data_IF_514943310648
#
_entry.id   IF_514943310648
#
_cell.length_a   1.000
_cell.length_b   1.000
_cell.length_c   1.000
_cell.angle_alpha   90.00
_cell.angle_beta   90.00
_cell.angle_gamma   90.00
#
_symmetry.space_group_name_H-M   'P 1'
#
loop_
_entity.id
_entity.type
_entity.pdbx_description
1 polymer ?
#
# COMPACT_ATOMS: atom_id res chain seq x y z
N UNK A 1 -0.77 1.14 -1.92
CA UNK A 1 -1.58 0.57 -0.91
C UNK A 1 -1.49 -0.77 -2.38
N UNK A 2 -2.14 -0.51 -3.21
CA UNK A 2 -2.63 -1.53 -4.65
C UNK A 2 -1.46 -2.27 -4.81
N UNK A 3 -0.05 -1.30 -4.66
CA UNK A 3 0.83 -2.19 -5.49
C UNK A 3 1.53 -2.58 -4.65
N UNK A 4 1.54 -2.17 -3.09
CA UNK A 4 2.40 -2.76 -1.61
C UNK A 4 1.36 -4.08 -1.83
N UNK A 5 0.14 -3.92 -2.02
CA UNK A 5 -0.64 -5.35 -1.73
C UNK A 5 -0.46 -6.16 -2.54
N UNK A 6 -0.37 -5.89 -3.74
CA UNK A 6 0.29 -6.81 -5.40
C UNK A 6 1.18 -7.07 -5.26
N UNK A 7 2.54 -6.78 -5.38
CA UNK A 7 3.75 -6.83 -5.40
C UNK A 7 4.00 -7.56 -4.09
N UNK A 8 3.29 -7.41 -2.77
CA UNK A 8 3.40 -8.37 -1.58
C UNK A 8 2.83 -10.05 -2.59
N UNK A 9 1.45 -10.04 -2.79
CA UNK A 9 0.67 -10.95 -2.72
C UNK A 9 1.48 -11.59 -4.38
N UNK A 10 1.71 -10.98 -4.76
CA UNK A 10 1.89 -11.52 -6.52
C UNK A 10 3.60 -11.98 -6.60
N UNK A 11 4.56 -11.23 -6.12
CA UNK A 11 6.21 -12.01 -5.61
C UNK A 11 6.22 -12.77 -4.40
N UNK A 12 5.86 -12.15 -3.36
CA UNK A 12 6.41 -12.51 -2.14
C UNK A 12 5.07 -13.92 -1.26
N UNK A 13 4.29 -13.88 -1.79
CA UNK A 13 3.06 -15.35 -1.84
C UNK A 13 2.95 -16.19 -3.01
N UNK A 14 3.95 -15.79 -3.93
CA UNK A 14 3.82 -16.74 -5.47
C UNK A 14 3.83 -18.18 -4.70
N UNK A 15 2.67 -18.87 -5.74
CA UNK A 15 3.07 -20.74 -5.53
C UNK A 15 2.01 -20.74 -3.91
N UNK A 16 1.62 -19.76 -2.95
CA UNK A 16 0.57 -19.91 -2.20
C UNK A 16 -0.63 -20.34 -2.47
N UNK A 17 -1.73 -20.90 -1.78
CA UNK A 17 -3.14 -21.37 -1.72
C UNK A 17 -4.00 -19.58 -1.95
N UNK A 18 -4.84 -19.43 -2.84
CA UNK A 18 -5.24 -18.36 -2.56
C UNK A 18 -5.87 -17.48 -1.64
N UNK A 19 -6.32 -18.70 -1.06
CA UNK A 19 -6.82 -18.30 0.31
C UNK A 19 -5.82 -17.16 1.61
N UNK A 20 -4.75 -18.14 1.36
CA UNK A 20 -3.33 -17.19 2.40
C UNK A 20 -3.04 -16.46 1.93
N UNK A 21 -3.39 -15.53 0.17
CA UNK A 21 -3.44 -14.44 -0.31
C UNK A 21 -4.10 -13.41 0.03
N UNK A 22 -5.44 -14.07 0.18
CA UNK A 22 -6.69 -13.49 0.47
C UNK A 22 -6.13 -13.07 2.25
N UNK A 23 -5.78 -14.10 3.32
CA UNK A 23 -5.51 -13.59 4.34
C UNK A 23 -4.64 -12.25 4.48
N UNK A 24 -3.09 -12.38 3.57
CA UNK A 24 -2.24 -11.23 3.65
C UNK A 24 -2.88 -10.27 2.96
N UNK A 25 -3.77 -9.99 1.98
CA UNK A 25 -4.69 -8.74 1.89
C UNK A 25 -5.64 -8.67 2.49
N UNK A 26 -5.89 -8.87 3.56
CA UNK A 26 -7.00 -8.31 4.50
C UNK A 26 -6.30 -7.88 5.60
N UNK A 27 -4.93 -8.83 5.92
CA UNK A 27 -4.15 -8.21 7.16
C UNK A 27 -3.53 -6.61 6.60
N UNK A 28 -3.33 -6.77 5.53
CA UNK A 28 -2.38 -5.09 4.97
C UNK A 28 -3.66 -4.10 4.85
N UNK A 29 -4.59 -4.68 4.37
CA UNK A 29 -6.09 -3.74 4.26
C UNK A 29 -6.16 -3.08 5.62
N UNK A 30 -6.62 -3.75 6.56
CA UNK A 30 -6.81 -3.63 8.18
C UNK A 30 -5.40 -2.31 8.52
N UNK A 31 -4.49 -3.10 8.17
CA UNK A 31 -3.36 -2.08 9.02
C UNK A 31 -3.30 -0.61 7.92
N UNK A 32 -3.61 -0.45 6.97
CA UNK A 32 -3.72 0.75 6.28
C UNK A 32 -5.27 1.50 5.99
N UNK A 33 -6.38 1.03 6.40
CA UNK A 33 -7.40 1.81 6.37
C UNK A 33 -7.36 1.39 8.02
N UNK A 34 -6.96 2.04 8.87
CA UNK A 34 -7.38 2.59 10.38
C UNK A 34 -7.28 4.23 10.29
N UNK A 35 -8.34 4.93 11.15
CA UNK A 35 -8.04 6.54 10.77
C UNK A 35 -7.43 7.25 11.82
N UNK A 36 -6.55 6.50 12.79
CA UNK A 36 -5.63 6.74 13.51
C UNK A 36 -4.48 6.11 13.08
N UNK A 37 -3.09 7.06 13.15
CA UNK A 37 -1.93 6.08 12.65
C UNK A 37 -1.10 5.62 13.51
N UNK A 38 -1.43 5.70 14.91
CA UNK A 38 -0.76 5.00 16.24
C UNK A 38 -1.49 3.74 15.77
N UNK A 39 -2.60 3.65 15.95
CA UNK A 39 -3.56 2.23 15.43
C UNK A 39 -3.18 1.51 14.12
N UNK A 40 -2.76 1.86 12.95
CA UNK A 40 -2.61 1.87 11.87
C UNK A 40 -0.98 1.03 12.50
N UNK A 41 -0.10 1.76 12.68
CA UNK A 41 1.28 0.53 13.64
C UNK A 41 1.05 -0.34 14.39
N UNK A 42 0.19 -0.29 15.35
CA UNK A 42 -0.40 -1.31 16.34
C UNK A 42 -0.84 -2.41 15.25
N UNK A 43 -1.70 -2.06 14.58
CA UNK A 43 -2.63 -3.13 13.82
C UNK A 43 -1.24 -3.65 12.91
N UNK A 44 -0.28 -3.19 12.24
CA UNK A 44 0.89 -3.70 11.44
C UNK A 44 1.65 -4.61 11.75
N UNK A 45 2.46 -4.36 13.53
CA UNK A 45 3.13 -5.00 14.24
C UNK A 45 2.06 -6.36 14.70
N UNK A 46 0.98 -6.09 15.62
CA UNK A 46 0.28 -7.38 15.53
C UNK A 46 -0.04 -8.22 14.13
N UNK A 47 -0.02 -8.09 12.97
CA UNK A 47 0.10 -8.43 11.71
C UNK A 47 0.81 -9.37 11.35
N UNK A 48 2.09 -8.50 11.00
CA UNK A 48 3.30 -8.96 11.04
C UNK A 48 3.61 -10.71 11.34
N UNK A 49 3.38 -10.90 12.39
CA UNK A 49 3.91 -12.50 12.42
C UNK A 49 2.81 -13.22 11.67
N UNK A 50 1.82 -13.22 11.44
CA UNK A 50 0.87 -13.69 10.59
C UNK A 50 1.20 -13.65 9.31
N UNK A 51 1.41 -12.52 8.74
CA UNK A 51 2.11 -12.10 7.48
C UNK A 51 3.45 -13.43 6.95
N UNK A 52 4.50 -13.25 7.99
CA UNK A 52 5.54 -13.99 8.27
C UNK A 52 4.89 -15.59 8.27
N UNK A 53 3.97 -16.06 9.04
CA UNK A 53 3.72 -17.73 8.70
C UNK A 53 2.94 -18.08 7.45
N UNK A 54 2.48 -16.62 6.66
CA UNK A 54 2.19 -17.32 5.34
C UNK A 54 3.08 -17.23 4.82
N UNK A 55 4.18 -16.94 4.47
CA UNK A 55 5.60 -16.37 3.64
C UNK A 55 6.80 -15.90 4.37
N UNK A 56 7.68 -16.52 5.05
CA UNK A 56 9.02 -15.92 5.63
C UNK A 56 9.23 -14.33 4.76
N UNK A 57 9.28 -14.93 3.23
CA UNK A 57 9.35 -13.38 2.29
C UNK A 57 8.10 -12.25 2.36
N UNK A 58 7.40 -12.87 2.32
CA UNK A 58 6.19 -11.65 2.31
C UNK A 58 6.03 -11.16 4.33
N UNK A 59 6.68 -11.53 5.45
CA UNK A 59 6.37 -10.85 6.46
C UNK A 59 7.83 -10.07 6.80
N UNK A 60 9.02 -10.62 5.71
CA UNK A 60 10.34 -9.68 5.66
C UNK A 60 10.01 -8.35 5.05
N UNK A 61 8.91 -8.63 3.64
CA UNK A 61 8.19 -7.32 2.86
C UNK A 61 7.68 -6.77 3.66
N UNK A 62 6.71 -7.46 4.25
CA UNK A 62 5.76 -6.48 5.18
C UNK A 62 6.52 -5.45 6.55
N UNK A 63 7.44 -5.97 6.92
CA UNK A 63 7.96 -5.45 8.04
C UNK A 63 8.68 -4.36 7.47
N UNK A 64 9.67 -4.51 6.01
CA UNK A 64 10.66 -3.18 5.76
C UNK A 64 9.71 -2.16 5.19
N UNK A 65 8.20 -2.42 5.03
CA UNK A 65 7.50 -1.58 4.12
C UNK A 65 6.46 -1.00 5.36
N UNK A 66 6.96 -0.85 6.44
CA UNK A 66 6.04 -0.31 7.08
C UNK A 66 6.15 1.25 6.95
N UNK A 67 7.00 2.20 7.21
CA UNK A 67 6.93 3.13 6.74
C UNK A 67 6.66 3.81 5.98
N UNK A 68 7.13 3.38 4.54
CA UNK A 68 6.87 3.40 3.08
C UNK A 68 5.12 3.26 2.85
N UNK A 69 4.53 2.59 3.30
CA UNK A 69 3.39 2.12 3.65
C UNK A 69 2.08 3.38 4.12
N UNK A 70 2.71 2.98 5.18
CA UNK A 70 2.06 4.59 6.42
C UNK A 70 2.28 5.39 6.26
N UNK A 71 3.54 6.13 5.45
CA UNK A 71 3.99 7.54 4.95
C UNK A 71 2.76 8.63 4.85
N UNK A 72 1.68 8.17 4.43
CA UNK A 72 0.56 9.31 4.11
C UNK A 72 -0.02 9.62 5.11
N UNK A 73 -0.11 8.63 6.48
CA UNK A 73 -1.02 9.57 7.76
C UNK A 73 -0.11 10.43 8.10
N UNK A 74 1.06 10.85 8.08
CA UNK A 74 1.56 12.50 7.71
C UNK A 74 1.03 13.84 7.18
N UNK A 75 0.23 13.27 6.25
CA UNK A 75 -0.56 14.24 5.55
C UNK A 75 -1.83 14.82 6.08
N UNK A 76 -2.52 15.51 5.51
CA UNK A 76 -4.11 15.83 6.17
C UNK A 76 -4.87 15.04 6.28
N UNK A 77 -5.63 14.81 7.08
CA UNK A 77 -6.57 13.38 7.03
C UNK A 77 -7.84 13.52 5.35
N UNK A 78 -7.97 14.45 5.23
CA UNK A 78 -8.85 14.58 3.46
C UNK A 78 -7.65 14.07 2.56
N UNK A 79 -7.01 13.92 2.75
CA UNK A 79 -5.82 13.87 1.51
C UNK A 79 -5.33 12.11 1.10
N UNK A 80 -5.54 11.09 2.32
CA UNK A 80 -4.67 10.01 2.60
C UNK A 80 -5.50 8.93 1.92
N UNK A 81 -7.43 9.10 1.50
CA UNK A 81 -7.93 8.39 0.59
C UNK A 81 -7.26 8.38 -0.96
N UNK A 82 -6.33 9.73 -1.60
CA UNK A 82 -5.97 9.82 -2.27
C UNK A 82 -4.36 9.25 -2.35
N UNK A 83 -3.80 9.47 -1.20
CA UNK A 83 -2.07 9.50 -1.10
C UNK A 83 -2.48 8.32 -0.73
N UNK A 84 -2.79 6.96 -0.02
CA UNK A 84 -2.93 5.88 0.12
C UNK A 84 -2.70 5.11 -1.00
N UNK A 85 -3.33 5.31 -1.77
CA UNK A 85 -3.53 3.92 -3.31
C UNK A 85 -2.56 4.88 -4.09
N UNK A 86 -2.08 3.65 -4.89
CA UNK A 86 -1.43 4.08 -6.56
C UNK A 86 -1.97 4.00 -7.92
N UNK A 87 -3.26 3.98 -7.80
CA UNK A 87 -4.32 3.80 -8.63
C UNK A 87 -3.55 4.28 -9.93
N UNK A 88 -3.35 6.15 -10.15
CA UNK A 88 -2.71 6.32 -11.03
C UNK A 88 -1.26 5.57 -12.13
N UNK A 89 -0.15 5.04 -11.49
CA UNK A 89 0.79 4.72 -11.43
C UNK A 89 0.42 3.16 -12.46
N UNK A 90 -0.35 2.45 -11.19
CA UNK A 90 -1.17 1.33 -12.04
C UNK A 90 -1.88 1.28 -12.99
N UNK A 91 -2.04 1.95 -13.47
CA UNK A 91 -2.81 2.65 -14.88
C UNK A 91 -2.35 2.87 -15.84
N UNK A 92 -0.89 3.49 -15.68
CA UNK A 92 -0.06 3.98 -16.64
C UNK A 92 0.61 2.43 -16.87
N UNK A 93 1.33 1.58 -15.32
CA UNK A 93 1.87 0.62 -15.59
C UNK A 93 1.35 -0.38 -16.61
N UNK A 94 -0.21 -0.69 -16.42
CA UNK A 94 -0.79 -1.41 -16.96
C UNK A 94 -0.94 -1.53 -18.66
N UNK A 95 -1.22 0.09 -18.94
CA UNK A 95 -0.98 0.33 -20.49
C UNK A 95 0.65 0.65 -21.06
N UNK A 96 1.18 0.70 -20.45
CA UNK A 96 2.60 0.76 -20.54
C UNK A 96 2.49 -1.01 -21.21
N UNK A 97 2.11 -2.03 -20.53
CA UNK A 97 2.10 -3.67 -20.34
C UNK A 97 1.50 -3.45 -21.40
N UNK A 98 0.24 -3.50 -21.39
CA UNK A 98 -0.90 -3.69 -22.95
C UNK A 98 0.11 -3.78 -24.03
N UNK A 99 1.12 -2.40 -24.51
CA UNK A 99 1.21 -2.06 -25.63
C UNK A 99 2.55 -2.91 -26.15
N UNK A 100 3.22 -3.20 -25.07
CA UNK A 100 4.32 -4.02 -25.08
C UNK A 100 4.17 -5.44 -25.46
N UNK A 101 2.97 -5.86 -24.90
CA UNK A 101 2.23 -7.30 -25.62
C UNK A 101 1.69 -7.10 -26.61
N UNK A 102 1.42 -6.41 -27.63
CA UNK A 102 1.43 -6.22 -28.78
C UNK A 102 2.59 -6.43 -30.08
N UNK A 103 3.79 -5.28 -29.25
CA UNK A 103 5.23 -6.06 -30.21
C UNK A 103 5.69 -6.92 -29.66
N UNK A 104 5.91 -7.31 -28.45
CA UNK A 104 6.15 -8.95 -27.90
C UNK A 104 7.74 -8.62 -28.06
N UNK A 105 8.84 -8.30 -29.05
CA UNK A 105 9.86 -8.19 -28.95
C UNK A 105 10.71 -6.50 -29.73
N UNK A 106 11.61 -5.74 -29.13
CA UNK A 106 12.14 -4.77 -29.88
C UNK A 106 13.08 -4.56 -30.09
N UNK A 107 13.54 -4.73 -31.45
CA UNK A 107 14.62 -4.58 -32.35
C UNK A 107 15.91 -3.39 -31.32
N UNK A 108 15.96 -2.78 -30.47
CA UNK A 108 16.85 -1.85 -30.04
C UNK A 108 15.78 -1.26 -28.98
N UNK A 109 17.14 -0.67 -27.91
CA UNK A 109 16.64 0.29 -26.74
C UNK A 109 15.74 1.43 -26.95
N UNK A 110 16.24 2.02 -27.91
CA UNK A 110 15.76 3.24 -28.45
C UNK A 110 13.82 3.07 -28.72
N UNK A 111 13.90 1.70 -29.37
CA UNK A 111 12.31 1.53 -29.72
C UNK A 111 11.39 1.41 -28.83
N UNK A 112 11.85 0.30 -27.94
CA UNK A 112 11.21 0.33 -26.37
C UNK A 112 10.90 1.82 -25.44
N UNK A 113 11.95 2.49 -25.90
CA UNK A 113 11.73 4.46 -25.00
C UNK A 113 11.07 4.93 -25.77
N UNK A 114 10.66 4.67 -27.03
CA UNK A 114 9.79 5.38 -27.94
C UNK A 114 8.46 5.00 -27.73
N UNK A 115 7.79 3.68 -27.23
CA UNK A 115 6.52 3.77 -27.09
C UNK A 115 6.32 3.87 -25.69
N UNK A 116 7.37 3.57 -24.51
CA UNK A 116 7.02 4.34 -23.19
C UNK A 116 6.57 5.41 -23.28
N UNK A 117 7.37 6.18 -23.86
CA UNK A 117 7.78 7.55 -23.86
C UNK A 117 6.52 8.26 -24.51
N UNK A 118 5.82 7.34 -25.58
CA UNK A 118 4.07 8.23 -26.21
C UNK A 118 3.61 7.78 -25.26
N UNK A 119 3.36 6.42 -24.45
CA UNK A 119 2.42 5.76 -23.55
C UNK A 119 2.29 7.20 -22.43
N UNK A 120 3.35 7.20 -22.16
CA UNK A 120 3.40 8.58 -21.01
C UNK A 120 2.73 9.80 -21.13
N UNK A 121 3.33 10.01 -22.54
CA UNK A 121 2.84 11.56 -22.88
C UNK A 121 1.66 11.67 -23.31
N UNK A 122 0.66 10.71 -24.19
CA UNK A 122 -0.40 10.47 -24.08
C UNK A 122 -1.36 10.81 -22.79
N UNK A 123 -1.05 10.13 -21.48
CA UNK A 123 -1.45 9.77 -19.74
C UNK A 123 -1.20 11.39 -19.58
N UNK A 124 -0.35 11.52 -20.17
CA UNK A 124 -0.07 13.10 -18.94
C UNK A 124 -0.76 14.54 -19.41
N UNK A 125 -1.55 14.27 -20.61
CA UNK A 125 -2.38 15.42 -21.08
C UNK A 125 -3.41 15.31 -20.14
N UNK A 126 -3.79 14.05 -19.77
CA UNK A 126 -5.04 13.45 -18.85
C UNK A 126 -4.81 13.93 -17.42
N UNK A 127 -3.26 13.91 -16.97
CA UNK A 127 -2.79 14.27 -15.61
C UNK A 127 -2.82 15.57 -15.32
N UNK A 128 -2.38 16.39 -16.47
CA UNK A 128 -2.71 17.91 -16.16
C UNK A 128 -3.99 18.55 -16.11
N UNK A 129 -4.63 17.90 -16.83
CA UNK A 129 -6.66 18.30 -16.35
C UNK A 129 -7.25 18.07 -15.66
N UNK A 130 -6.53 16.77 -14.63
CA UNK A 130 -6.45 16.35 -13.27
C UNK A 130 -6.69 16.77 -11.97
N UNK A 131 -6.44 18.09 -11.38
CA UNK A 131 -6.45 18.14 -10.23
C UNK A 131 -6.96 17.77 -9.05
N UNK A 132 -6.46 16.58 -8.43
CA UNK A 132 -6.49 15.72 -7.26
C UNK A 132 -6.79 16.47 -6.06
N UNK A 133 -6.65 17.76 -5.90
CA UNK A 133 -5.90 18.49 -4.64
C UNK A 133 -6.60 20.22 -5.38
N UNK A 134 -7.46 21.01 -4.29
CA UNK A 134 -7.38 22.72 -4.84
C UNK A 134 -5.81 22.75 -4.55
N UNK A 135 -5.70 24.18 -4.70
CA UNK A 135 -3.83 24.53 -4.01
C UNK A 135 -4.23 25.14 -2.86
N UNK A 136 -5.36 25.30 -2.54
CA UNK A 136 -5.30 25.42 -0.86
C UNK A 136 -5.05 24.44 -0.22
N UNK A 137 -5.89 23.46 -0.69
CA UNK A 137 -5.50 21.93 0.00
C UNK A 137 -4.60 21.27 0.21
N UNK A 138 -3.45 21.52 -1.34
CA UNK A 138 -1.64 21.23 -1.45
C UNK A 138 -1.30 21.82 -0.77
N UNK A 139 -1.54 22.78 -0.51
CA UNK A 139 -0.44 23.78 0.72
C UNK A 139 -0.68 23.39 1.49
N UNK A 140 -1.79 22.86 2.25
CA UNK A 140 -1.75 22.06 3.78
C UNK A 140 -0.70 20.83 3.76
N UNK A 141 -0.54 20.36 2.59
CA UNK A 141 0.09 18.65 2.58
C UNK A 141 2.17 19.29 2.92
N UNK A 142 1.87 20.51 2.71
CA UNK A 142 3.32 21.04 1.94
C UNK A 142 3.43 21.60 3.68
N UNK A 143 3.39 21.99 4.51
CA UNK A 143 2.98 22.66 5.63
C UNK A 143 4.04 22.13 6.24
N UNK A 144 4.75 22.66 7.44
CA UNK A 144 5.68 22.13 8.56
C UNK A 144 4.80 21.60 9.37
N UNK A 145 5.03 19.52 9.87
CA UNK A 145 4.52 18.48 10.33
C UNK A 145 4.32 19.45 11.86
N UNK A 146 2.92 19.48 12.41
CA UNK A 146 2.75 19.67 13.81
C UNK A 146 2.95 18.69 14.86
N UNK A 147 4.02 19.06 15.34
CA UNK A 147 4.64 18.45 16.59
C UNK A 147 3.12 17.31 17.42
N UNK A 148 3.44 15.65 17.15
CA UNK A 148 2.70 15.02 17.54
C UNK A 148 3.16 14.60 18.68
N UNK A 149 2.87 14.89 19.61
CA UNK A 149 3.05 14.09 21.45
C UNK A 149 3.12 12.20 21.14
N UNK A 150 4.46 11.74 21.52
CA UNK A 150 4.45 10.34 21.26
C UNK A 150 3.05 9.68 22.42
N UNK A 151 2.06 8.81 22.34
CA UNK A 151 0.81 8.50 23.04
C UNK A 151 1.21 8.28 24.24
N UNK A 152 0.39 8.63 25.08
CA UNK A 152 0.67 8.05 26.42
C UNK A 152 0.61 6.56 26.51
N UNK A 153 1.36 5.97 27.49
CA UNK A 153 0.90 4.08 28.60
C UNK A 153 -0.42 3.73 28.39
N UNK A 154 -0.82 4.70 28.72
CA UNK A 154 -3.13 3.96 28.77
C UNK A 154 -3.45 4.01 27.07
N UNK A 155 -3.03 5.16 26.63
CA UNK A 155 -3.12 5.13 24.81
C UNK A 155 -2.79 3.89 24.07
N UNK A 156 -1.23 3.68 24.65
CA UNK A 156 -0.65 2.27 23.94
C UNK A 156 -1.03 0.79 24.41
N UNK A 157 -1.24 0.87 25.47
CA UNK A 157 -2.60 -0.16 25.74
C UNK A 157 -3.89 -0.50 25.11
N UNK A 158 -4.38 0.34 25.35
CA UNK A 158 -5.84 0.22 24.41
C UNK A 158 -5.88 0.59 22.75
N UNK A 159 -4.98 1.04 22.14
CA UNK A 159 -4.20 0.72 20.81
C UNK A 159 -3.88 -0.88 20.31
N UNK A 160 -2.70 -1.29 21.77
CA UNK A 160 -2.60 -2.44 21.40
C UNK A 160 -3.31 -3.56 21.46
N UNK A 161 -4.62 -3.45 22.57
CA UNK A 161 -5.67 -4.28 22.71
C UNK A 161 -6.69 -4.32 21.04
N UNK A 162 -7.27 -2.90 20.82
CA UNK A 162 -7.64 -2.86 19.43
C UNK A 162 -6.71 -3.16 18.54
N UNK A 163 -6.08 -3.06 18.20
CA UNK A 163 -5.20 -3.85 16.77
C UNK A 163 -4.85 -5.45 17.12
N UNK A 164 -5.23 -5.79 18.36
CA UNK A 164 -4.85 -7.08 18.72
C UNK A 164 -6.45 -8.14 18.26
N UNK A 165 -7.70 -7.52 18.99
CA UNK A 165 -8.87 -7.43 18.10
C UNK A 165 -8.90 -7.62 16.79
N UNK A 166 -8.53 -6.69 16.21
CA UNK A 166 -8.70 -6.47 14.57
C UNK A 166 -8.01 -7.22 14.02
N UNK A 167 -6.69 -8.17 14.38
CA UNK A 167 -6.07 -9.23 13.56
C UNK A 167 -6.23 -10.23 13.98
N UNK A 168 -7.16 -10.60 15.08
CA UNK A 168 -7.49 -11.95 15.46
C UNK A 168 -8.79 -11.89 15.44
N UNK A 169 -9.76 -11.26 14.76
CA UNK A 169 -11.42 -11.19 13.83
C UNK A 169 -10.70 -11.56 12.18
N UNK A 170 -9.48 -11.07 11.39
CA UNK A 170 -9.50 -11.65 10.34
C UNK A 170 -8.37 -13.18 10.38
N UNK A 171 -7.91 -13.14 11.08
CA UNK A 171 -6.99 -14.41 11.50
C UNK A 171 -8.25 -15.41 11.71
N UNK A 172 -9.01 -15.57 12.28
CA UNK A 172 -10.22 -16.67 12.48
C UNK A 172 -10.98 -16.77 11.26
N UNK A 173 -11.74 -15.07 11.03
CA UNK A 173 -12.44 -15.78 9.42
C UNK A 173 -11.63 -15.99 8.33
N UNK A 174 -10.15 -16.15 8.48
CA UNK A 174 -9.21 -16.72 7.68
C UNK A 174 -8.85 -18.33 8.23
N UNK A 175 -8.98 -18.47 9.25
CA UNK A 175 -8.61 -19.97 9.42
C UNK A 175 -7.08 -19.69 9.68
N UNK A 176 -6.39 -18.93 9.69
CA UNK A 176 -4.75 -19.19 9.89
C UNK A 176 -4.41 -19.12 10.89
N UNK A 177 -3.67 -20.44 11.64
CA UNK A 177 -2.82 -21.05 12.46
C UNK A 177 -1.43 -20.38 12.60
N UNK A 178 -1.14 -20.08 13.86
CA UNK A 178 0.52 -19.91 14.00
C UNK A 178 1.13 -21.40 14.36
N UNK A 179 1.79 -21.49 13.70
CA UNK A 179 2.90 -22.84 13.67
C UNK A 179 3.61 -23.01 15.12
#
# INVERSE_FOLDING_TARGET
>A
MVVFTVALTQSACSGRPEDSKAAVRDLVHASVYQDDPDLARCVWAEAAPWVASVSARAGEVFEQAEDSALAFTAFPRAHWAKLRTNNVQERANREIKRRYRVVQSFPSRESMLRLTCASLMETEGQWSQQRVFSEASAAEGFAEPADRPAPTEGRRRALGRRARETVDEIVERRGLKKE
#
